data_IF_682402238107
#
_entry.id   IF_682402238107
#
_cell.length_a   1.000
_cell.length_b   1.000
_cell.length_c   1.000
_cell.angle_alpha   90.00
_cell.angle_beta   90.00
_cell.angle_gamma   90.00
#
_symmetry.space_group_name_H-M   'P 1'
#
loop_
_entity.id
_entity.type
_entity.pdbx_description
1 polymer ?
#
# COMPACT_ATOMS: atom_id res chain seq x y z
N UNK A 1 -1.68 -5.58 -13.78
CA UNK A 1 -2.09 -5.73 -14.97
C UNK A 1 -3.47 -5.65 -14.79
N UNK A 2 -4.07 -4.73 -15.19
CA UNK A 2 -5.82 -4.87 -15.49
C UNK A 2 -6.20 -4.80 -16.58
N UNK A 3 -6.34 -6.04 -17.41
CA UNK A 3 -6.65 -6.08 -18.80
C UNK A 3 -8.26 -5.75 -18.83
N UNK A 4 -8.42 -4.97 -19.73
CA UNK A 4 -9.35 -4.20 -20.57
C UNK A 4 -10.78 -5.36 -20.26
N UNK A 5 -11.76 -4.50 -19.58
CA UNK A 5 -13.62 -5.17 -20.05
C UNK A 5 -13.77 -3.60 -20.70
N UNK A 6 -14.65 -3.54 -21.26
CA UNK A 6 -15.04 -2.86 -22.38
C UNK A 6 -16.08 -1.79 -22.02
N UNK A 7 -16.10 -1.59 -20.61
CA UNK A 7 -16.41 -0.60 -19.91
C UNK A 7 -16.03 0.84 -19.95
N UNK A 8 -15.95 1.65 -20.39
CA UNK A 8 -15.40 3.42 -20.77
C UNK A 8 -14.63 3.49 -19.74
N UNK A 9 -13.74 3.84 -19.19
CA UNK A 9 -13.04 3.57 -17.37
C UNK A 9 -14.19 5.42 -16.96
N UNK A 10 -14.02 5.75 -18.02
CA UNK A 10 -14.65 7.78 -17.41
C UNK A 10 -15.55 7.51 -17.29
N UNK A 11 -17.19 6.29 -18.31
CA UNK A 11 -18.36 6.41 -17.49
C UNK A 11 -18.33 5.89 -16.43
N UNK A 12 -17.78 4.53 -16.13
CA UNK A 12 -17.95 3.87 -14.66
C UNK A 12 -17.56 5.23 -13.51
N UNK A 13 -16.63 6.07 -13.75
CA UNK A 13 -16.16 6.68 -12.72
C UNK A 13 -17.26 7.56 -12.46
N UNK A 14 -17.79 8.37 -13.63
CA UNK A 14 -18.90 9.31 -13.77
C UNK A 14 -20.17 8.79 -12.90
N UNK A 15 -20.14 7.67 -13.01
CA UNK A 15 -21.19 7.30 -12.62
C UNK A 15 -21.17 7.15 -11.18
N UNK A 16 -20.15 6.73 -10.63
CA UNK A 16 -19.88 6.33 -8.94
C UNK A 16 -19.92 7.64 -8.82
N UNK A 17 -19.44 8.59 -9.64
CA UNK A 17 -19.57 10.05 -8.46
C UNK A 17 -20.71 10.57 -8.31
N UNK A 18 -21.50 10.49 -9.62
CA UNK A 18 -22.81 11.00 -9.21
C UNK A 18 -24.01 10.36 -8.70
N UNK A 19 -23.08 9.23 -8.29
CA UNK A 19 -24.50 7.99 -6.94
C UNK A 19 -23.31 7.72 -5.67
N UNK A 20 -22.19 8.84 -5.40
CA UNK A 20 -21.53 8.89 -4.30
C UNK A 20 -20.45 8.08 -3.49
N UNK A 21 -20.55 6.95 -4.53
CA UNK A 21 -19.87 5.78 -4.83
C UNK A 21 -18.88 5.71 -5.12
N UNK A 22 -17.84 6.41 -4.95
CA UNK A 22 -16.43 6.33 -5.12
C UNK A 22 -15.59 5.66 -3.73
N UNK A 23 -15.46 4.41 -4.30
CA UNK A 23 -14.49 3.64 -3.15
C UNK A 23 -12.92 3.86 -3.31
N UNK A 24 -11.80 3.84 -2.78
CA UNK A 24 -10.68 3.97 -2.69
C UNK A 24 -10.18 3.46 -3.98
N UNK A 25 -10.23 3.03 -5.00
CA UNK A 25 -9.88 3.08 -6.50
C UNK A 25 -10.24 3.85 -7.41
N UNK A 26 -11.53 4.16 -7.13
CA UNK A 26 -12.51 5.53 -8.12
C UNK A 26 -11.72 6.71 -7.71
N UNK A 27 -11.48 6.81 -6.26
CA UNK A 27 -10.67 7.77 -5.64
C UNK A 27 -9.56 8.20 -6.51
N UNK A 28 -8.34 6.95 -6.51
CA UNK A 28 -7.57 7.18 -6.86
C UNK A 28 -7.18 7.17 -8.26
N UNK A 29 -8.11 6.34 -9.30
CA UNK A 29 -8.55 6.52 -10.71
C UNK A 29 -8.81 7.87 -11.08
N UNK A 30 -9.29 8.91 -10.27
CA UNK A 30 -9.51 10.36 -10.43
C UNK A 30 -8.65 11.05 -10.29
N UNK A 31 -8.01 11.13 -9.05
CA UNK A 31 -6.55 11.64 -9.00
C UNK A 31 -5.79 11.82 -10.62
N UNK A 32 -5.33 10.34 -10.39
CA UNK A 32 -4.57 9.87 -12.01
C UNK A 32 -5.13 10.69 -13.16
N UNK A 33 -6.61 10.25 -13.55
CA UNK A 33 -6.94 11.01 -14.70
C UNK A 33 -7.83 12.19 -14.74
N UNK A 34 -7.82 13.06 -13.81
CA UNK A 34 -8.07 14.66 -13.58
C UNK A 34 -7.54 15.09 -14.37
N UNK A 35 -8.13 16.48 -14.15
CA UNK A 35 -8.17 17.47 -15.06
C UNK A 35 -6.62 17.97 -14.91
N UNK A 36 -5.52 18.00 -13.96
CA UNK A 36 -4.29 17.75 -13.86
C UNK A 36 -3.29 17.52 -14.96
N UNK A 37 -3.34 16.28 -15.76
CA UNK A 37 -2.86 15.77 -16.76
C UNK A 37 -1.71 14.93 -16.16
N UNK A 38 -2.22 14.31 -15.75
CA UNK A 38 -1.34 13.20 -14.52
C UNK A 38 -1.29 13.23 -12.54
N UNK A 39 -0.99 12.50 -11.59
CA UNK A 39 -0.60 12.06 -10.81
C UNK A 39 0.46 11.48 -9.86
N UNK A 40 0.85 11.87 -9.03
CA UNK A 40 1.89 11.03 -8.78
C UNK A 40 1.52 10.78 -7.37
N UNK A 41 1.39 9.45 -6.73
CA UNK A 41 1.09 8.70 -5.28
C UNK A 41 2.80 8.91 -4.42
N UNK A 42 3.20 9.29 -3.61
CA UNK A 42 4.24 9.52 -2.51
C UNK A 42 3.69 7.81 -1.93
N UNK A 43 4.81 7.03 -2.23
CA UNK A 43 5.07 5.68 -1.19
C UNK A 43 6.30 6.11 -0.43
N UNK A 44 6.19 5.65 0.75
CA UNK A 44 7.07 5.70 2.16
C UNK A 44 7.08 4.09 2.63
N UNK A 45 8.21 4.15 2.54
CA UNK A 45 8.17 2.60 3.61
C UNK A 45 8.73 2.55 5.21
N UNK A 46 7.77 1.86 5.64
CA UNK A 46 7.47 2.09 6.95
C UNK A 46 8.63 1.47 7.73
N UNK A 47 9.70 2.40 7.66
CA UNK A 47 10.80 1.90 8.38
C UNK A 47 11.38 2.27 10.01
N UNK A 48 10.32 3.16 10.75
CA UNK A 48 10.19 3.23 11.96
C UNK A 48 8.70 3.80 12.60
N UNK A 49 7.73 3.86 13.17
CA UNK A 49 6.88 4.23 13.99
C UNK A 49 7.04 5.95 13.92
N UNK A 50 8.38 6.61 13.67
CA UNK A 50 8.14 8.51 13.34
C UNK A 50 8.32 8.51 12.25
N UNK A 51 8.59 7.33 11.28
CA UNK A 51 8.38 7.81 9.78
C UNK A 51 6.95 7.35 9.39
N UNK A 52 6.27 6.52 9.64
CA UNK A 52 4.65 6.06 10.18
C UNK A 52 3.92 7.27 9.94
N UNK A 53 4.12 7.92 12.01
CA UNK A 53 3.25 9.00 12.46
C UNK A 53 3.61 10.22 11.67
N UNK A 54 4.71 10.36 11.13
CA UNK A 54 5.17 11.77 10.04
C UNK A 54 4.13 11.80 8.66
N UNK A 55 4.58 10.96 8.73
CA UNK A 55 3.51 10.38 7.12
C UNK A 55 2.31 10.28 7.31
N UNK A 56 1.79 9.82 8.34
CA UNK A 56 0.04 10.38 8.79
C UNK A 56 -0.63 12.14 8.79
N UNK A 57 0.72 12.55 9.76
CA UNK A 57 0.48 13.58 9.97
C UNK A 57 0.42 14.69 8.55
N UNK A 58 1.55 14.70 7.54
CA UNK A 58 1.57 14.81 6.17
C UNK A 58 0.55 14.52 5.09
N UNK A 59 -0.20 13.65 5.35
CA UNK A 59 -1.43 12.97 4.84
C UNK A 59 -2.65 13.79 4.80
N UNK A 60 -2.49 14.59 6.62
CA UNK A 60 -4.00 14.96 6.80
C UNK A 60 -3.35 16.42 6.88
N UNK A 61 -2.48 16.88 6.62
CA UNK A 61 -2.30 18.23 6.42
C UNK A 61 -2.73 18.76 4.93
N UNK A 62 -1.91 17.97 4.25
CA UNK A 62 -1.99 18.39 3.11
C UNK A 62 -3.58 17.47 2.31
N UNK A 63 -4.40 16.64 3.10
CA UNK A 63 -5.55 15.87 2.39
C UNK A 63 -5.60 15.12 1.53
N UNK A 64 -4.19 15.01 1.45
CA UNK A 64 -3.63 13.94 0.06
C UNK A 64 -3.69 12.42 0.42
N UNK A 65 -3.89 11.62 -0.40
CA UNK A 65 -3.40 10.18 -0.04
C UNK A 65 -2.27 9.75 0.66
N UNK A 66 -1.90 8.82 1.15
CA UNK A 66 -0.80 7.77 1.43
C UNK A 66 -0.64 6.70 1.17
N UNK A 67 0.64 6.35 0.99
CA UNK A 67 1.17 4.88 0.19
C UNK A 67 1.98 4.13 1.59
N UNK A 68 1.88 3.49 1.87
CA UNK A 68 2.99 2.87 2.86
C UNK A 68 3.33 1.74 1.96
N UNK A 69 4.97 1.43 1.88
CA UNK A 69 4.94 0.67 0.92
C UNK A 69 6.27 -0.87 1.58
N UNK A 70 5.76 -1.72 1.72
CA UNK A 70 6.78 -2.61 2.71
C UNK A 70 7.27 -3.67 2.24
N UNK A 71 8.59 -3.74 2.00
CA UNK A 71 9.55 -4.67 1.66
C UNK A 71 9.18 -6.33 2.68
N UNK A 72 9.28 -6.99 2.17
CA UNK A 72 9.53 -8.61 2.87
C UNK A 72 10.73 -8.66 4.09
N UNK A 73 11.38 -7.81 3.66
CA UNK A 73 12.64 -7.66 5.00
C UNK A 73 12.08 -7.01 6.11
N UNK A 74 11.22 -5.38 5.30
CA UNK A 74 10.69 -4.84 6.46
C UNK A 74 9.61 -5.66 7.64
N UNK A 75 8.56 -5.92 6.61
CA UNK A 75 6.71 -6.29 7.18
C UNK A 75 6.59 -7.56 7.03
N UNK A 76 6.90 -8.91 7.43
CA UNK A 76 6.36 -9.98 7.16
C UNK A 76 6.38 -11.01 7.70
N UNK A 77 5.38 -12.25 7.31
CA UNK A 77 4.96 -13.43 8.20
C UNK A 77 5.70 -13.42 9.75
N UNK A 78 7.02 -13.46 9.37
CA UNK A 78 8.21 -13.32 10.72
C UNK A 78 8.26 -12.08 11.71
N UNK A 79 7.50 -10.95 11.30
CA UNK A 79 8.17 -9.60 11.84
C UNK A 79 8.89 -8.71 11.03
N UNK A 80 9.68 -9.82 9.74
CA UNK A 80 11.06 -8.41 9.31
C UNK A 80 11.74 -7.88 10.42
N UNK A 81 12.57 -7.05 10.00
CA UNK A 81 13.65 -6.05 10.82
C UNK A 81 12.64 -5.57 11.51
N UNK A 82 11.41 -4.88 11.18
CA UNK A 82 10.53 -3.98 12.03
C UNK A 82 9.77 -4.19 13.31
N UNK A 83 9.53 -5.81 13.47
CA UNK A 83 8.78 -6.52 14.39
C UNK A 83 7.33 -6.38 13.59
N UNK A 84 7.27 -6.37 12.10
CA UNK A 84 5.79 -5.79 12.02
C UNK A 84 5.35 -7.28 11.18
N UNK A 85 4.19 -7.73 11.49
CA UNK A 85 3.70 -8.90 10.67
C UNK A 85 2.68 -7.71 9.97
N UNK A 86 2.34 -8.55 8.51
CA UNK A 86 1.20 -7.44 7.70
C UNK A 86 -0.16 -6.96 7.99
N UNK A 87 -0.65 -8.55 9.47
CA UNK A 87 -1.69 -7.78 10.06
C UNK A 87 -1.51 -7.03 11.16
N UNK A 88 -0.18 -6.81 11.97
CA UNK A 88 0.11 -6.07 13.32
C UNK A 88 0.25 -4.83 12.38
N UNK A 89 1.07 -4.71 11.08
CA UNK A 89 1.29 -3.67 10.61
C UNK A 89 0.10 -2.63 10.49
N UNK A 90 -0.96 -3.65 9.55
CA UNK A 90 -2.24 -2.84 9.33
C UNK A 90 -3.25 -2.42 10.61
N UNK A 91 -3.18 -3.32 11.40
CA UNK A 91 -3.74 -2.28 12.99
C UNK A 91 -3.18 -1.84 13.24
N UNK A 92 -1.74 -1.37 13.16
CA UNK A 92 -0.95 0.02 14.02
C UNK A 92 -1.71 0.96 13.14
N UNK A 93 -1.37 1.02 12.12
CA UNK A 93 -1.94 2.19 11.02
C UNK A 93 -3.52 2.39 11.49
N UNK A 94 -4.33 1.47 11.72
CA UNK A 94 -5.63 1.39 11.60
C UNK A 94 -6.23 2.49 13.29
N UNK A 95 -4.89 1.71 14.17
CA UNK A 95 -5.20 3.00 15.13
C UNK A 95 -4.53 4.19 15.40
N UNK A 96 -3.84 4.39 14.68
CA UNK A 96 -3.03 5.65 14.39
C UNK A 96 -3.75 6.76 13.91
N UNK A 97 -4.19 6.35 12.24
CA UNK A 97 -5.50 6.84 11.86
C UNK A 97 -6.70 7.05 12.78
N UNK A 98 -7.59 5.97 13.43
CA UNK A 98 -8.22 6.28 14.44
C UNK A 98 -8.39 7.21 15.47
N UNK A 99 -6.81 7.27 16.13
CA UNK A 99 -6.36 8.37 16.91
C UNK A 99 -5.89 9.94 16.49
N UNK A 100 -5.20 9.98 15.19
CA UNK A 100 -5.21 10.98 14.79
C UNK A 100 -6.44 11.68 13.41
N UNK A 101 -7.64 11.14 13.68
CA UNK A 101 -8.45 11.32 12.89
C UNK A 101 -8.45 11.82 11.87
N UNK A 102 -7.76 10.94 11.25
CA UNK A 102 -7.19 11.39 9.56
C UNK A 102 -7.97 10.65 8.75
N UNK A 103 -8.63 11.37 7.63
CA UNK A 103 -9.86 11.50 6.68
C UNK A 103 -9.13 10.65 5.16
N UNK A 104 -8.07 11.14 5.22
CA UNK A 104 -7.38 10.72 4.06
C UNK A 104 -7.23 9.41 3.74
N UNK A 105 -7.33 8.89 2.27
CA UNK A 105 -6.79 7.22 1.96
C UNK A 105 -5.46 6.87 2.10
N UNK A 106 -5.63 5.79 2.83
CA UNK A 106 -4.42 5.60 3.56
C UNK A 106 -4.19 3.78 2.55
N UNK A 107 -3.45 3.58 1.79
CA UNK A 107 -2.85 2.48 0.88
C UNK A 107 -1.62 1.88 1.58
N UNK A 108 -2.07 0.49 1.76
CA UNK A 108 -0.93 -0.26 2.04
C UNK A 108 -0.47 -1.01 1.07
N UNK A 109 0.60 -1.35 0.72
CA UNK A 109 1.04 -2.13 -0.62
C UNK A 109 2.42 -3.19 -0.07
N UNK A 110 3.16 -3.81 -1.13
CA UNK A 110 4.20 -5.11 -0.51
C UNK A 110 5.14 -4.04 -1.37
N UNK A 111 6.19 -3.59 -1.31
CA UNK A 111 7.28 -3.39 -2.51
C UNK A 111 8.17 -4.72 -2.69
N UNK A 112 8.53 -4.88 -3.75
CA UNK A 112 9.61 -5.86 -4.40
C UNK A 112 9.24 -7.24 -3.57
N UNK A 113 7.66 -7.72 -3.90
CA UNK A 113 7.22 -9.21 -3.79
C UNK A 113 8.07 -10.42 -4.22
N UNK A 114 8.84 -11.27 -4.28
CA UNK A 114 9.25 -12.08 -4.97
C UNK A 114 10.40 -12.83 -4.73
N UNK A 115 10.50 -14.13 -5.01
CA UNK A 115 12.09 -15.17 -4.93
C UNK A 115 12.95 -14.36 -4.46
N UNK A 116 13.97 -15.08 -3.35
CA UNK A 116 15.07 -14.11 -3.44
C UNK A 116 14.79 -12.21 -2.72
N UNK A 117 13.87 -11.40 -3.10
CA UNK A 117 14.22 -10.49 -2.57
C UNK A 117 14.09 -10.25 -1.06
N UNK A 118 14.11 -11.27 -0.28
CA UNK A 118 14.14 -11.05 1.01
C UNK A 118 15.58 -11.68 1.37
N UNK A 119 16.07 -10.61 2.16
CA UNK A 119 17.93 -11.14 2.38
C UNK A 119 17.85 -12.95 3.08
N UNK A 120 16.92 -13.18 4.07
CA UNK A 120 17.05 -14.51 4.50
C UNK A 120 17.03 -15.62 3.50
N UNK A 121 15.89 -15.41 2.06
CA UNK A 121 15.89 -16.27 1.23
C UNK A 121 17.48 -16.24 0.41
N UNK A 122 18.00 -15.13 0.17
CA UNK A 122 19.69 -15.48 -0.19
C UNK A 122 20.38 -15.95 0.77
N UNK A 123 20.37 -15.72 1.99
CA UNK A 123 21.56 -15.70 3.28
C UNK A 123 21.14 -17.86 3.63
N UNK A 124 20.00 -18.43 3.63
CA UNK A 124 19.73 -19.64 3.41
C UNK A 124 19.60 -20.66 2.06
N UNK A 125 20.25 -19.79 1.23
CA UNK A 125 20.69 -20.14 -0.68
C UNK A 125 19.14 -21.07 -0.92
N UNK A 126 18.22 -20.72 -0.45
CA UNK A 126 16.72 -21.32 -1.29
C UNK A 126 16.95 -21.63 -2.60
N UNK A 127 16.41 -22.44 -2.81
CA UNK A 127 16.05 -23.03 -4.38
C UNK A 127 14.56 -22.05 -4.79
N UNK A 128 15.01 -22.56 -6.33
CA UNK A 128 13.38 -20.95 -7.14
C UNK A 128 12.10 -21.66 -5.82
N UNK A 129 12.09 -22.92 -5.66
CA UNK A 129 10.55 -23.58 -5.17
C UNK A 129 10.25 -23.21 -3.93
N UNK A 130 11.71 -23.22 -2.66
CA UNK A 130 11.37 -22.70 -1.66
C UNK A 130 11.34 -21.44 -1.63
N UNK A 131 11.95 -20.63 -2.60
CA UNK A 131 12.09 -19.38 -2.15
C UNK A 131 10.50 -18.61 -2.68
N UNK A 132 10.05 -19.46 -3.55
CA UNK A 132 8.31 -19.19 -3.87
C UNK A 132 7.80 -19.29 -3.28
N UNK A 133 7.66 -20.67 -2.16
CA UNK A 133 6.84 -21.07 -1.07
C UNK A 133 6.90 -19.86 0.10
N UNK A 134 8.60 -19.46 0.60
CA UNK A 134 8.07 -18.77 1.36
C UNK A 134 7.55 -17.44 0.98
N UNK A 135 7.69 -16.67 -0.41
CA UNK A 135 7.02 -15.47 -0.98
C UNK A 135 5.47 -15.73 -0.46
N UNK A 136 4.89 -17.03 -0.90
CA UNK A 136 3.30 -17.04 -0.67
C UNK A 136 2.64 -17.35 0.38
N UNK A 137 3.87 -17.35 1.53
CA UNK A 137 3.75 -17.45 2.99
C UNK A 137 3.30 -16.18 3.40
N UNK A 138 3.84 -15.20 2.65
CA UNK A 138 4.07 -13.61 3.00
C UNK A 138 2.59 -12.73 2.39
N UNK A 139 1.80 -13.62 1.74
CA UNK A 139 0.81 -13.10 1.04
C UNK A 139 -0.70 -13.31 1.92
#
# INVERSE_FOLDING_TARGET
>A
MIINSEANLGSVISRAISEGRLDAVGRIIRLIHGKAGGATLLGVSPITDYVIDGSLMVADDLKAPMAFIASLNQVDYDGGYTGYTPQSFVSVIKDKVKRMSIDSLIIISLDHCGPWLKDKHVELNLSLNEAMDECKRSL
#
